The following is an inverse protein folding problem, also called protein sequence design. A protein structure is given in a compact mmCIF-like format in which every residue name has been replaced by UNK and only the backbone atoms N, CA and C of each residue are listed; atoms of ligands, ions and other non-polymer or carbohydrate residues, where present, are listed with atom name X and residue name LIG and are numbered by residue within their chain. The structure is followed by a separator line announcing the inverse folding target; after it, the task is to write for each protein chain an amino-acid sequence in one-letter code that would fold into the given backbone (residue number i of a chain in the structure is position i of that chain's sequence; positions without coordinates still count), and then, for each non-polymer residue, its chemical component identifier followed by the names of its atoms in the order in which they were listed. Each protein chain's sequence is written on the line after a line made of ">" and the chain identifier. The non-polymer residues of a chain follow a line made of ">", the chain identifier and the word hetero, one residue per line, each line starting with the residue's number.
data_IF_631385491526
#
_entry.id   IF_631385491526
#
_cell.length_a   1.000
_cell.length_b   1.000
_cell.length_c   1.000
_cell.angle_alpha   90.00
_cell.angle_beta   90.00
_cell.angle_gamma   90.00
#
_symmetry.space_group_name_H-M   'P 1'
#
loop_
_entity.id
_entity.type
_entity.pdbx_description
1 polymer ?
#
# COMPACT_ATOMS: atom_id res chain seq x y z
N UNK A 1 9.85 -45.95 -21.03
CA UNK A 1 8.77 -46.27 -19.81
C UNK A 1 9.81 -44.39 -19.72
N UNK A 2 9.28 -43.36 -19.69
CA UNK A 2 9.72 -41.84 -19.41
C UNK A 2 8.91 -41.74 -18.21
N UNK A 3 9.83 -41.58 -17.33
CA UNK A 3 9.26 -40.64 -15.53
C UNK A 3 10.14 -39.20 -15.58
N UNK A 4 9.07 -38.14 -15.48
CA UNK A 4 10.13 -37.47 -15.79
C UNK A 4 10.32 -37.19 -14.33
N UNK A 5 11.27 -35.87 -14.33
CA UNK A 5 12.54 -35.31 -13.31
C UNK A 5 11.44 -34.22 -12.31
N UNK A 6 10.90 -34.46 -11.21
CA UNK A 6 10.25 -33.62 -10.71
C UNK A 6 11.40 -32.39 -9.18
N UNK A 7 11.97 -31.68 -10.10
CA UNK A 7 13.02 -31.04 -8.89
C UNK A 7 12.47 -29.70 -8.65
N UNK A 8 11.58 -29.71 -7.66
CA UNK A 8 10.94 -28.64 -6.78
C UNK A 8 12.09 -27.72 -6.19
N UNK A 9 12.33 -26.71 -6.92
CA UNK A 9 13.53 -25.80 -6.50
C UNK A 9 12.96 -24.95 -5.02
N UNK A 10 13.73 -25.54 -4.47
CA UNK A 10 13.17 -24.63 -2.68
C UNK A 10 13.94 -22.91 -2.68
N UNK A 11 13.01 -22.06 -1.86
CA UNK A 11 13.65 -20.61 -2.29
C UNK A 11 14.77 -20.26 -2.25
N UNK A 12 15.71 -19.68 -2.89
CA UNK A 12 16.86 -19.39 -2.34
C UNK A 12 16.87 -18.06 -1.21
N UNK A 13 18.25 -18.17 -0.85
CA UNK A 13 19.33 -17.41 -0.11
C UNK A 13 18.87 -16.53 0.47
N UNK A 14 19.18 -16.04 1.36
CA UNK A 14 19.56 -14.59 2.35
C UNK A 14 20.78 -15.10 2.80
N UNK A 15 21.99 -14.22 2.29
CA UNK A 15 23.32 -14.38 2.81
C UNK A 15 23.51 -14.34 4.15
N UNK A 16 24.69 -15.28 4.54
CA UNK A 16 24.87 -14.63 5.92
C UNK A 16 26.26 -13.57 5.86
N UNK A 17 27.21 -13.03 6.53
CA UNK A 17 27.48 -13.58 7.73
C UNK A 17 27.25 -13.08 8.96
N UNK A 18 27.08 -13.94 10.51
CA UNK A 18 27.53 -14.12 11.82
C UNK A 18 28.85 -12.74 12.25
N UNK A 19 28.64 -11.75 12.44
CA UNK A 19 29.18 -11.47 13.44
C UNK A 19 28.91 -11.36 15.09
N UNK A 20 29.91 -12.30 15.52
CA UNK A 20 29.06 -12.43 17.33
C UNK A 20 29.48 -11.27 18.07
N UNK A 21 28.71 -10.37 18.75
CA UNK A 21 29.49 -9.62 19.65
C UNK A 21 27.89 -9.94 20.97
N UNK A 22 28.73 -10.09 22.46
CA UNK A 22 27.87 -10.67 23.32
C UNK A 22 26.95 -9.37 23.80
N UNK A 23 26.27 -8.94 23.65
CA UNK A 23 25.27 -7.87 24.52
C UNK A 23 24.18 -7.98 23.66
N UNK A 24 23.38 -8.06 25.10
CA UNK A 24 21.57 -8.03 24.55
C UNK A 24 21.32 -7.26 23.90
N UNK A 25 20.80 -7.16 22.30
CA UNK A 25 19.81 -6.98 21.56
C UNK A 25 18.37 -7.71 21.62
N UNK A 26 17.76 -7.25 22.06
CA UNK A 26 15.93 -7.50 22.45
C UNK A 26 15.72 -7.88 20.71
N UNK A 27 15.49 -9.09 20.20
CA UNK A 27 15.25 -9.27 19.03
C UNK A 27 13.89 -9.10 18.90
N UNK A 28 14.06 -7.68 18.19
CA UNK A 28 12.74 -7.70 17.36
C UNK A 28 12.47 -8.35 16.08
N UNK A 29 11.61 -9.27 16.57
CA UNK A 29 10.87 -9.64 16.09
C UNK A 29 9.96 -9.16 14.63
N UNK A 30 10.75 -9.33 13.72
CA UNK A 30 10.42 -8.34 12.20
C UNK A 30 9.37 -9.53 12.02
N UNK A 31 7.98 -8.78 12.56
CA UNK A 31 6.41 -9.60 11.99
C UNK A 31 6.39 -9.73 10.66
N UNK A 32 6.76 -10.64 9.70
CA UNK A 32 6.61 -10.93 8.35
C UNK A 32 5.29 -11.32 8.40
N UNK A 33 4.60 -10.76 7.39
CA UNK A 33 3.60 -11.27 6.97
C UNK A 33 1.75 -11.65 7.91
N UNK A 34 1.18 -10.56 8.78
CA UNK A 34 -0.42 -10.79 8.84
C UNK A 34 -0.81 -10.87 7.50
N UNK A 35 -1.80 -11.64 7.43
CA UNK A 35 -2.56 -11.37 5.93
C UNK A 35 -2.89 -10.16 5.84
N UNK A 36 -3.15 -9.22 4.66
CA UNK A 36 -3.50 -7.91 4.09
C UNK A 36 -4.88 -7.79 4.89
N UNK A 37 -5.03 -6.65 5.54
CA UNK A 37 -6.63 -6.36 6.41
C UNK A 37 -7.15 -6.06 5.02
N UNK A 38 -8.86 -6.40 4.89
CA UNK A 38 -9.20 -6.00 3.91
C UNK A 38 -9.49 -4.18 3.80
N UNK A 39 -9.07 -3.77 2.66
CA UNK A 39 -8.86 -2.53 2.76
C UNK A 39 -10.14 -1.88 2.41
N UNK A 40 -10.81 -1.57 3.11
CA UNK A 40 -12.20 -0.72 3.40
C UNK A 40 -11.91 0.79 2.86
N UNK A 41 -11.47 1.00 1.87
CA UNK A 41 -11.27 2.00 1.24
C UNK A 41 -12.49 2.09 0.45
N UNK A 42 -13.27 3.22 0.42
CA UNK A 42 -14.22 3.39 -0.40
C UNK A 42 -13.32 4.08 -1.71
N UNK A 43 -12.61 2.72 -2.47
CA UNK A 43 -12.48 3.08 -4.00
C UNK A 43 -13.87 4.60 -4.53
N UNK A 44 -13.02 5.29 -5.20
CA UNK A 44 -13.81 5.92 -5.87
C UNK A 44 -14.82 5.21 -6.95
N UNK A 45 -15.72 5.06 -6.70
CA UNK A 45 -17.11 3.82 -6.73
C UNK A 45 -16.37 2.90 -7.96
N UNK A 46 -16.24 1.89 -7.25
CA UNK A 46 -16.12 0.17 -8.20
C UNK A 46 -17.14 -0.05 -9.45
N UNK A 47 -18.66 0.53 -9.11
CA UNK A 47 -19.57 0.37 -10.09
C UNK A 47 -19.29 1.50 -10.89
N UNK A 48 -18.59 2.95 -10.90
CA UNK A 48 -18.61 3.61 -11.75
C UNK A 48 -17.30 3.46 -12.76
N UNK A 49 -16.68 2.81 -12.05
CA UNK A 49 -15.54 2.39 -12.95
C UNK A 49 -15.61 1.16 -13.46
N UNK A 50 -16.40 -0.17 -13.15
CA UNK A 50 -16.52 -1.23 -14.21
C UNK A 50 -17.56 -0.55 -15.16
N UNK A 51 -18.71 0.29 -14.94
CA UNK A 51 -19.57 0.46 -16.14
C UNK A 51 -18.71 2.05 -16.92
N UNK A 52 -17.72 2.38 -16.70
CA UNK A 52 -16.52 2.85 -17.70
C UNK A 52 -16.22 1.76 -18.85
N UNK A 53 -15.51 0.91 -17.74
CA UNK A 53 -14.84 -0.06 -18.44
C UNK A 53 -15.82 -0.84 -19.48
N UNK A 54 -16.97 -1.27 -19.31
CA UNK A 54 -18.35 -1.76 -20.31
C UNK A 54 -18.24 -1.04 -21.23
N UNK A 55 -18.41 0.13 -21.07
CA UNK A 55 -18.80 1.24 -22.06
C UNK A 55 -17.48 1.58 -23.35
N UNK A 56 -16.66 1.44 -22.69
CA UNK A 56 -15.49 1.16 -23.88
C UNK A 56 -15.10 0.10 -24.64
N UNK A 57 -15.34 -1.22 -24.17
CA UNK A 57 -15.64 -2.14 -24.77
C UNK A 57 -16.62 -1.93 -26.19
N UNK A 58 -18.11 -1.68 -25.32
CA UNK A 58 -18.93 -1.74 -26.34
C UNK A 58 -18.69 -0.45 -27.50
N UNK A 59 -17.88 0.69 -26.96
CA UNK A 59 -17.31 1.64 -28.11
C UNK A 59 -16.48 1.07 -29.10
N UNK A 60 -15.46 0.35 -28.14
CA UNK A 60 -14.62 -0.01 -29.92
C UNK A 60 -15.69 -1.31 -30.50
N UNK A 61 -16.60 -2.11 -30.18
CA UNK A 61 -17.23 -2.83 -31.07
C UNK A 61 -18.51 -2.48 -32.10
N UNK A 62 -18.75 -0.89 -31.82
CA UNK A 62 -19.82 0.01 -32.48
C UNK A 62 -18.57 0.65 -33.37
N UNK A 63 -17.35 1.13 -33.41
CA UNK A 63 -16.49 1.66 -34.02
C UNK A 63 -16.24 0.43 -34.99
N UNK A 64 -15.67 -0.47 -34.62
CA UNK A 64 -14.74 -1.93 -35.45
C UNK A 64 -16.42 -2.14 -36.57
N UNK A 65 -17.74 -2.24 -35.92
CA UNK A 65 -18.65 -2.71 -36.63
C UNK A 65 -18.46 -1.52 -38.18
N UNK A 66 -19.12 -0.30 -37.55
CA UNK A 66 -18.93 0.77 -38.64
C UNK A 66 -17.76 0.88 -39.51
N UNK A 67 -16.42 0.50 -39.40
CA UNK A 67 -15.13 0.01 -39.92
C UNK A 67 -15.65 -0.89 -41.08
N UNK A 68 -16.13 -1.82 -40.74
CA UNK A 68 -16.63 -3.11 -41.14
C UNK A 68 -17.38 -3.15 -42.61
N UNK A 69 -18.37 -1.84 -42.29
CA UNK A 69 -19.20 -1.85 -43.23
C UNK A 69 -18.60 -1.02 -43.98
N UNK A 70 -17.86 0.39 -43.53
CA UNK A 70 -17.23 1.09 -44.57
C UNK A 70 -16.30 0.50 -45.69
N UNK A 71 -15.68 -0.39 -44.75
CA UNK A 71 -14.56 -1.10 -45.53
C UNK A 71 -15.66 -2.46 -46.69
N UNK A 72 -16.34 -2.72 -46.36
CA UNK A 72 -17.05 -3.49 -47.31
C UNK A 72 -18.12 -2.77 -48.77
N UNK A 73 -18.34 -1.03 -48.20
CA UNK A 73 -18.87 -0.07 -49.25
C UNK A 73 -17.23 0.46 -49.90
N UNK A 74 -16.51 0.29 -49.81
CA UNK A 74 -15.16 0.69 -50.72
C UNK A 74 -15.05 -0.68 -51.32
N UNK A 75 -15.01 -2.00 -50.95
CA UNK A 75 -15.17 -3.05 -51.47
C UNK A 75 -15.83 -3.26 -53.02
N UNK A 76 -17.40 -2.86 -52.53
CA UNK A 76 -18.25 -2.56 -53.67
C UNK A 76 -18.76 -1.32 -54.59
N UNK A 77 -17.67 -0.30 -54.03
CA UNK A 77 -17.74 0.84 -55.12
C UNK A 77 -16.29 0.67 -55.82
N UNK A 78 -15.80 -0.45 -55.43
CA UNK A 78 -14.23 -0.60 -56.39
C UNK A 78 -14.90 -1.34 -57.44
N UNK A 79 -15.51 -2.84 -57.29
CA UNK A 79 -15.73 -3.61 -57.85
C UNK A 79 -16.96 -3.09 -58.76
N UNK A 80 -17.82 -1.98 -58.81
CA UNK A 80 -18.52 -1.58 -59.26
C UNK A 80 -17.63 -0.70 -60.25
N UNK A 81 -16.32 -0.05 -60.06
CA UNK A 81 -15.69 0.90 -61.14
C UNK A 81 -14.98 -0.25 -61.90
N UNK A 82 -14.61 -1.49 -61.28
CA UNK A 82 -14.09 -1.85 -62.37
C UNK A 82 -14.54 -2.61 -63.52
N UNK A 83 -15.76 -3.07 -63.26
CA UNK A 83 -17.04 -3.48 -63.95
C UNK A 83 -17.16 -2.48 -64.93
N UNK A 84 -17.50 -1.08 -64.76
CA UNK A 84 -17.54 -0.53 -65.79
C UNK A 84 -16.28 -0.34 -66.32
N UNK A 85 -14.94 -0.24 -66.31
CA UNK A 85 -14.10 -0.18 -66.56
C UNK A 85 -13.79 -1.07 -67.84
N UNK A 86 -13.95 -2.17 -67.52
CA UNK A 86 -14.03 -3.75 -68.79
C UNK A 86 -14.99 -2.98 -69.32
N UNK A 87 -16.23 -2.72 -69.45
CA UNK A 87 -17.29 -2.01 -70.12
C UNK A 87 -16.88 -1.76 -71.16
N UNK A 88 -16.22 -0.18 -70.65
CA UNK A 88 -15.88 0.48 -71.32
C UNK A 88 -14.69 0.23 -72.39
N UNK A 89 -13.21 -0.43 -71.91
CA UNK A 89 -12.97 -1.20 -72.80
C UNK A 89 -13.24 -1.60 -73.84
N UNK A 90 -14.25 -2.76 -73.20
CA UNK A 90 -15.09 -3.16 -74.61
C UNK A 90 -15.51 -2.23 -75.62
N UNK A 91 -16.23 -1.21 -75.28
CA UNK A 91 -16.76 -0.43 -76.10
C UNK A 91 -15.61 0.26 -77.18
N UNK A 92 -14.35 0.70 -76.64
CA UNK A 92 -13.28 1.63 -77.36
C UNK A 92 -12.72 0.47 -77.73
N UNK A 93 -12.43 -0.88 -77.85
CA UNK A 93 -11.80 -2.06 -78.68
C UNK A 93 -13.06 -2.04 -79.75
N UNK A 94 -14.40 -1.93 -79.85
CA UNK A 94 -15.35 -2.37 -81.08
C UNK A 94 -15.13 -0.94 -81.66
N UNK A 95 -15.16 0.46 -80.97
CA UNK A 95 -14.79 1.56 -81.87
C UNK A 95 -13.85 1.98 -82.58
N UNK A 96 -12.57 1.78 -82.28
CA UNK A 96 -11.13 1.04 -83.04
C UNK A 96 -11.81 0.40 -84.19
N UNK A 97 -12.95 -0.20 -84.12
CA UNK A 97 -12.95 -1.42 -85.44
C UNK A 97 -13.97 -0.93 -86.34
N UNK A 98 -14.40 -0.02 -86.18
CA UNK A 98 -15.92 0.51 -86.80
C UNK A 98 -15.54 1.56 -88.19
N UNK A 99 -15.94 2.03 -89.13
CA UNK A 99 -15.12 3.16 -89.27
C UNK A 99 -15.90 4.22 -89.35
N UNK A 100 -15.84 5.30 -89.02
CA UNK A 100 -15.95 6.51 -88.88
C UNK A 100 -17.22 6.95 -89.68
N UNK A 101 -17.38 6.94 -90.75
CA UNK A 101 -18.41 7.24 -91.54
C UNK A 101 -19.94 6.54 -91.69
N UNK A 102 -19.35 5.36 -90.65
CA UNK A 102 -21.33 4.66 -90.35
C UNK A 102 -21.45 4.96 -89.64
N UNK A 103 -22.75 4.88 -88.92
CA UNK A 103 -23.90 5.73 -88.47
C UNK A 103 -23.77 4.69 -87.14
N UNK A 104 -23.11 3.85 -87.03
CA UNK A 104 -23.11 3.01 -85.75
C UNK A 104 -21.91 3.22 -84.48
N UNK A 105 -21.06 4.00 -85.87
CA UNK A 105 -19.91 4.63 -84.67
C UNK A 105 -20.10 5.65 -84.47
N UNK A 106 -21.10 6.77 -84.38
CA UNK A 106 -21.69 7.67 -83.80
C UNK A 106 -22.32 6.99 -82.36
N UNK A 107 -23.42 5.94 -82.75
CA UNK A 107 -23.62 5.50 -81.67
C UNK A 107 -22.74 4.98 -80.44
N UNK A 108 -21.67 4.27 -80.94
CA UNK A 108 -20.54 3.59 -79.61
C UNK A 108 -20.05 4.56 -79.40
N UNK A 109 -19.73 5.83 -79.30
CA UNK A 109 -19.10 7.19 -79.14
C UNK A 109 -20.14 7.85 -78.03
N UNK A 110 -21.40 7.94 -78.40
CA UNK A 110 -22.35 8.40 -77.35
C UNK A 110 -22.43 7.57 -76.26
N UNK A 111 -21.85 6.53 -76.46
CA UNK A 111 -22.09 5.22 -75.22
C UNK A 111 -20.89 5.50 -74.07
N UNK A 112 -20.00 5.38 -74.93
CA UNK A 112 -18.60 5.90 -74.44
C UNK A 112 -18.57 6.88 -73.61
N UNK A 113 -19.05 8.30 -74.43
CA UNK A 113 -19.17 9.14 -73.79
C UNK A 113 -20.12 9.20 -72.57
N UNK A 114 -21.22 8.54 -72.51
CA UNK A 114 -22.31 8.31 -70.96
C UNK A 114 -21.45 6.77 -70.13
N UNK A 115 -21.09 5.96 -70.38
CA UNK A 115 -20.08 5.36 -69.49
C UNK A 115 -18.94 5.71 -68.83
N UNK A 116 -18.31 7.11 -69.56
CA UNK A 116 -17.20 8.14 -69.40
C UNK A 116 -17.58 8.67 -68.08
N UNK A 117 -19.17 9.47 -68.11
CA UNK A 117 -19.75 10.17 -67.19
C UNK A 117 -20.38 9.43 -65.79
N UNK A 118 -20.58 8.05 -66.07
CA UNK A 118 -21.29 7.21 -64.85
C UNK A 118 -19.67 6.91 -64.31
N UNK A 119 -18.48 6.32 -65.17
CA UNK A 119 -17.44 6.08 -64.49
C UNK A 119 -16.72 7.73 -63.94
N UNK A 120 -16.95 8.71 -63.98
CA UNK A 120 -16.44 9.72 -63.08
C UNK A 120 -17.52 9.60 -61.91
N UNK A 121 -18.95 9.28 -62.02
CA UNK A 121 -19.69 9.37 -60.89
C UNK A 121 -19.40 7.86 -59.91
N UNK A 122 -18.82 7.00 -60.49
CA UNK A 122 -18.31 5.51 -59.44
C UNK A 122 -16.96 6.05 -58.94
N UNK A 123 -15.78 6.65 -59.49
CA UNK A 123 -14.93 7.27 -59.01
C UNK A 123 -14.50 8.43 -58.17
N UNK A 124 -15.59 8.88 -58.36
CA UNK A 124 -15.99 10.02 -56.94
C UNK A 124 -16.68 9.09 -55.90
N UNK A 125 -17.29 8.54 -56.33
CA UNK A 125 -18.53 7.24 -54.81
C UNK A 125 -17.23 6.38 -54.19
N UNK A 126 -15.98 5.95 -55.04
CA UNK A 126 -15.47 5.22 -54.33
C UNK A 126 -14.40 6.12 -53.85
N UNK A 127 -13.88 7.55 -53.99
CA UNK A 127 -12.89 8.28 -53.17
C UNK A 127 -14.12 8.72 -51.96
N UNK A 128 -14.98 8.87 -51.89
CA UNK A 128 -16.51 9.39 -51.03
C UNK A 128 -16.10 7.91 -49.86
N UNK A 129 -16.15 6.72 -50.44
CA UNK A 129 -15.75 5.81 -49.81
C UNK A 129 -14.84 4.89 -48.93
N UNK A 130 -13.37 5.48 -49.47
CA UNK A 130 -12.40 5.76 -49.33
C UNK A 130 -12.21 6.53 -48.14
N UNK A 131 -12.74 7.54 -48.29
CA UNK A 131 -12.23 8.82 -47.45
C UNK A 131 -13.13 8.04 -46.02
N UNK A 132 -14.26 8.06 -45.87
CA UNK A 132 -14.78 7.48 -44.95
C UNK A 132 -14.40 5.89 -44.19
N UNK A 133 -13.67 5.53 -44.96
CA UNK A 133 -13.31 4.22 -44.14
C UNK A 133 -12.08 4.69 -43.50
N UNK A 134 -10.99 5.79 -43.92
CA UNK A 134 -10.28 5.94 -43.37
C UNK A 134 -10.46 7.02 -41.96
N UNK A 135 -11.86 7.77 -42.10
CA UNK A 135 -12.57 8.17 -41.05
C UNK A 135 -12.58 7.42 -39.49
N UNK A 136 -13.56 6.42 -40.38
CA UNK A 136 -14.12 5.26 -39.13
C UNK A 136 -12.97 4.51 -38.68
N UNK A 137 -11.42 4.01 -39.43
CA UNK A 137 -10.38 3.34 -38.59
C UNK A 137 -9.87 4.27 -37.82
N UNK A 138 -10.19 5.81 -38.20
CA UNK A 138 -9.07 6.48 -37.05
C UNK A 138 -10.06 6.50 -35.94
N UNK A 139 -11.39 6.65 -35.64
CA UNK A 139 -12.16 6.18 -34.66
C UNK A 139 -12.39 5.10 -33.85
N UNK A 140 -11.99 4.00 -34.80
CA UNK A 140 -11.48 2.82 -34.14
C UNK A 140 -10.51 2.43 -33.48
N UNK A 141 -9.02 2.55 -34.59
CA UNK A 141 -8.29 2.99 -33.82
C UNK A 141 -7.92 3.57 -32.26
N UNK A 142 -8.58 4.87 -32.54
CA UNK A 142 -9.05 5.71 -31.13
C UNK A 142 -9.27 5.03 -30.08
N UNK A 143 -10.30 4.30 -30.54
CA UNK A 143 -11.03 3.61 -29.32
C UNK A 143 -10.29 2.08 -28.74
N UNK A 144 -9.71 1.67 -29.65
CA UNK A 144 -9.01 0.62 -29.28
C UNK A 144 -7.72 1.11 -28.27
N UNK A 145 -6.52 2.06 -28.96
CA UNK A 145 -5.89 2.84 -28.01
C UNK A 145 -6.35 2.98 -26.54
N UNK A 146 -7.34 3.58 -26.44
CA UNK A 146 -8.29 4.62 -25.15
C UNK A 146 -8.34 3.53 -24.33
N UNK A 147 -8.51 2.10 -24.94
CA UNK A 147 -9.30 0.72 -24.31
C UNK A 147 -7.95 0.48 -23.27
N UNK A 148 -6.65 0.42 -24.15
CA UNK A 148 -5.49 -0.08 -23.60
C UNK A 148 -4.63 0.83 -22.94
N UNK A 149 -4.87 1.89 -22.78
CA UNK A 149 -4.71 2.93 -21.67
C UNK A 149 -4.77 2.87 -20.48
N UNK A 150 -6.26 2.95 -20.58
CA UNK A 150 -6.76 2.77 -18.81
C UNK A 150 -6.74 1.40 -18.08
N UNK A 151 -6.12 0.21 -18.64
CA UNK A 151 -5.65 -0.90 -18.04
C UNK A 151 -3.94 -0.52 -17.22
N UNK A 152 -3.57 0.69 -17.29
CA UNK A 152 -2.43 1.02 -16.68
C UNK A 152 -2.28 1.29 -15.86
N UNK A 153 -4.06 2.91 -15.41
CA UNK A 153 -3.97 3.57 -14.74
C UNK A 153 -4.58 3.24 -13.54
N UNK A 154 -4.91 1.70 -13.09
CA UNK A 154 -5.18 1.23 -12.04
C UNK A 154 -4.21 0.94 -10.95
N UNK A 155 -2.57 0.71 -11.71
CA UNK A 155 -1.41 0.14 -11.02
C UNK A 155 -1.03 1.36 -10.41
N UNK A 156 -1.32 2.44 -10.37
CA UNK A 156 -0.43 3.83 -10.03
C UNK A 156 -1.13 4.02 -8.84
N UNK A 157 -2.22 3.97 -8.67
CA UNK A 157 -3.38 4.24 -7.64
C UNK A 157 -2.85 3.34 -6.01
N UNK A 158 -2.58 1.96 -6.52
CA UNK A 158 -1.74 0.89 -5.33
C UNK A 158 -0.97 1.60 -4.75
N UNK A 159 0.36 2.22 -5.28
CA UNK A 159 1.29 2.77 -4.50
C UNK A 159 1.44 3.80 -4.02
N UNK A 160 0.66 4.82 -4.21
CA UNK A 160 0.09 5.41 -3.16
C UNK A 160 -0.27 5.80 -1.94
N UNK A 161 -1.29 4.10 -1.96
CA UNK A 161 -1.54 4.46 -0.46
C UNK A 161 -0.22 3.34 0.19
N UNK A 162 0.75 2.57 -0.64
CA UNK A 162 1.60 2.12 0.50
C UNK A 162 2.66 3.21 0.69
N UNK A 163 2.54 4.43 -0.05
CA UNK A 163 3.05 5.56 0.60
C UNK A 163 2.92 6.51 2.09
N UNK A 164 1.88 6.28 1.61
CA UNK A 164 0.85 6.93 2.69
C UNK A 164 0.97 6.06 3.98
N UNK A 165 0.36 4.69 3.67
CA UNK A 165 0.68 3.44 4.65
C UNK A 165 2.10 3.87 5.46
N UNK A 166 3.14 3.91 4.57
CA UNK A 166 4.44 3.77 5.27
C UNK A 166 4.98 5.68 6.50
N UNK A 167 4.55 6.77 5.89
CA UNK A 167 4.07 7.77 6.47
C UNK A 167 3.80 7.26 7.83
N UNK A 168 2.57 6.77 7.55
CA UNK A 168 1.33 6.80 8.91
C UNK A 168 1.68 6.11 9.74
N UNK A 169 2.47 5.02 9.64
CA UNK A 169 3.03 3.91 10.30
C UNK A 169 4.23 4.41 11.08
N UNK A 170 5.49 5.69 10.53
CA UNK A 170 7.00 5.73 10.83
C UNK A 170 6.05 7.09 12.06
N UNK A 171 5.29 7.83 11.90
CA UNK A 171 4.50 8.81 12.86
C UNK A 171 3.97 8.03 13.80
N UNK A 172 3.11 6.74 13.93
CA UNK A 172 2.66 6.23 14.87
C UNK A 172 3.52 5.35 15.53
N UNK A 173 4.57 4.81 15.11
CA UNK A 173 5.35 4.68 15.51
C UNK A 173 6.68 5.53 16.46
N UNK A 174 6.71 6.52 15.75
CA UNK A 174 7.69 7.19 16.70
C UNK A 174 6.84 7.59 17.65
N UNK A 175 5.48 8.23 17.62
CA UNK A 175 4.88 8.67 19.53
C UNK A 175 4.23 7.30 19.80
N UNK A 176 4.37 6.18 19.57
CA UNK A 176 4.18 5.11 19.83
C UNK A 176 5.77 5.02 20.99
N UNK A 177 6.26 4.94 20.34
CA UNK A 177 8.10 4.30 20.99
C UNK A 177 8.06 5.15 21.98
N UNK A 178 7.62 6.71 21.94
CA UNK A 178 8.33 7.81 22.35
C UNK A 178 6.70 7.75 23.64
N UNK A 179 6.11 7.66 23.75
CA UNK A 179 4.64 7.07 24.62
C UNK A 179 5.40 5.68 25.91
N UNK A 180 5.86 4.70 25.14
CA UNK A 180 5.97 3.79 25.92
C UNK A 180 7.51 4.01 26.66
N UNK A 181 8.37 4.81 26.06
CA UNK A 181 9.63 5.06 26.91
C UNK A 181 9.31 5.91 27.76
N UNK A 182 8.39 7.01 27.56
CA UNK A 182 7.95 7.90 28.87
C UNK A 182 7.65 7.50 29.80
N UNK A 183 6.51 6.18 29.97
CA UNK A 183 5.69 5.54 30.85
C UNK A 183 6.95 4.92 31.79
N UNK A 184 8.14 3.94 30.96
CA UNK A 184 9.11 3.46 31.39
C UNK A 184 10.09 4.33 32.28
N UNK A 185 10.42 5.27 31.85
CA UNK A 185 11.21 6.52 32.19
C UNK A 185 10.19 7.27 33.46
N UNK A 186 8.79 7.42 33.88
CA UNK A 186 8.15 7.41 34.88
C UNK A 186 8.44 6.37 35.93
N UNK A 187 8.29 4.99 35.64
CA UNK A 187 8.36 4.06 36.44
C UNK A 187 10.04 3.72 36.89
N UNK A 188 11.10 4.19 36.16
CA UNK A 188 12.63 4.37 36.69
C UNK A 188 12.81 5.65 37.54
N UNK A 189 12.28 6.65 37.06
CA UNK A 189 12.30 8.23 38.02
C UNK A 189 11.49 7.68 39.40
N UNK A 190 10.54 6.78 39.31
CA UNK A 190 9.61 6.53 40.94
C UNK A 190 11.30 5.82 41.84
N UNK A 191 11.19 4.66 41.02
CA UNK A 191 12.44 3.96 41.74
C UNK A 191 13.57 4.94 41.93
N UNK A 192 13.86 6.07 41.16
CA UNK A 192 15.03 6.44 41.56
C UNK A 192 14.71 7.58 42.94
N UNK A 193 13.40 7.98 42.18
CA UNK A 193 13.22 9.39 43.64
C UNK A 193 13.46 8.16 44.84
N UNK A 194 12.56 7.10 44.86
CA UNK A 194 12.14 6.32 46.02
C UNK A 194 13.90 5.63 46.59
N UNK A 195 14.62 5.47 45.70
CA UNK A 195 16.63 5.13 46.19
C UNK A 195 16.69 6.41 46.77
N UNK A 196 16.41 7.45 45.92
CA UNK A 196 16.74 9.10 46.83
C UNK A 196 16.37 9.58 47.62
N UNK A 197 14.90 9.11 48.17
CA UNK A 197 14.27 8.99 49.99
C UNK A 197 15.53 8.32 50.59
N UNK A 198 16.72 7.47 50.20
CA UNK A 198 17.52 6.91 50.91
C UNK A 198 18.42 7.50 51.68
N UNK A 199 18.60 8.54 51.88
CA UNK A 199 19.31 9.32 52.93
C UNK A 199 18.27 10.19 53.95
N UNK A 200 17.17 9.95 53.70
CA UNK A 200 16.20 10.50 54.98
C UNK A 200 15.92 9.84 56.02
N UNK A 201 15.19 8.53 55.67
CA UNK A 201 15.08 7.78 56.55
C UNK A 201 16.35 7.21 57.55
N UNK A 202 17.50 7.08 57.25
CA UNK A 202 18.81 6.62 57.79
C UNK A 202 18.50 7.50 59.30
N UNK A 203 18.89 8.95 58.47
CA UNK A 203 18.28 10.30 59.55
C UNK A 203 17.25 9.90 61.22
N UNK A 204 16.45 9.79 60.43
CA UNK A 204 14.73 9.17 61.10
C UNK A 204 15.62 7.98 62.01
N UNK A 205 15.56 7.32 61.66
CA UNK A 205 15.88 5.62 62.17
C UNK A 205 17.37 6.32 63.00
N UNK A 206 18.07 7.29 62.87
CA UNK A 206 19.88 7.61 63.88
C UNK A 206 18.80 8.17 64.78
N UNK A 207 17.80 8.87 64.64
CA UNK A 207 17.43 10.04 65.46
C UNK A 207 16.36 9.28 66.48
N UNK A 208 15.98 8.31 66.28
CA UNK A 208 14.70 7.14 66.84
C UNK A 208 15.66 6.26 68.03
N UNK A 209 16.94 5.84 67.06
CA UNK A 209 18.04 4.97 68.32
C UNK A 209 18.60 6.27 68.60
N UNK A 210 18.53 7.24 68.78
CA UNK A 210 19.23 7.91 69.74
C UNK A 210 18.13 8.30 70.93
N UNK A 211 16.81 8.78 70.47
CA UNK A 211 16.05 8.92 71.62
C UNK A 211 15.89 7.65 72.88
N UNK A 212 15.92 6.25 72.13
CA UNK A 212 15.74 5.26 73.11
C UNK A 212 17.04 5.02 73.77
N UNK A 213 18.11 5.52 73.53
CA UNK A 213 19.17 5.54 74.17
C UNK A 213 19.06 6.19 75.22
N UNK A 214 18.77 7.49 75.15
CA UNK A 214 18.67 8.62 76.62
C UNK A 214 17.81 8.07 77.46
N UNK A 215 16.55 7.80 77.27
CA UNK A 215 14.83 6.54 77.67
C UNK A 215 15.85 6.02 78.57
N UNK A 216 16.71 4.63 78.21
CA UNK A 216 17.25 3.82 79.18
C UNK A 216 18.43 4.51 79.87
N UNK A 217 18.85 5.40 79.35
CA UNK A 217 19.90 6.10 80.60
C UNK A 217 19.45 6.57 81.60
N UNK A 218 18.04 6.83 81.65
CA UNK A 218 17.39 8.25 82.62
C UNK A 218 16.73 6.61 83.37
N UNK A 219 16.24 5.31 83.02
CA UNK A 219 15.44 4.51 83.88
C UNK A 219 16.66 3.49 84.40
N UNK A 220 18.11 3.78 83.89
CA UNK A 220 19.15 2.59 84.78
C UNK A 220 19.69 3.89 85.91
N UNK A 221 19.53 5.10 85.69
CA UNK A 221 19.89 5.98 86.61
C UNK A 221 19.01 5.56 87.67
N UNK A 222 17.76 5.82 87.73
CA UNK A 222 16.68 5.52 88.45
C UNK A 222 16.72 4.70 89.57
N UNK A 223 16.77 2.80 89.08
CA UNK A 223 17.26 2.25 89.57
C UNK A 223 18.20 1.73 90.27
N UNK A 224 19.55 2.94 89.84
CA UNK A 224 21.17 2.68 90.87
C UNK A 224 20.34 3.97 91.71
N UNK A 225 19.69 4.58 91.46
CA UNK A 225 19.22 5.35 93.08
C UNK A 225 18.16 4.64 93.64
N UNK A 226 17.40 4.08 93.03
CA UNK A 226 16.47 3.18 93.97
C UNK A 226 16.91 2.28 94.74
N UNK A 227 18.55 1.55 94.36
CA UNK A 227 19.26 0.64 94.77
C UNK A 227 20.21 1.12 95.96
N UNK A 228 20.56 2.40 95.56
CA UNK A 228 21.21 3.48 96.80
C UNK A 228 20.52 3.78 97.91
N UNK A 229 19.00 4.24 97.59
CA UNK A 229 18.38 4.72 98.54
C UNK A 229 17.73 3.65 99.25
N UNK A 230 18.05 2.25 99.14
CA UNK A 230 17.46 1.35 99.67
C UNK A 230 18.74 0.51 100.66
N UNK A 231 19.53 0.29 100.43
CA UNK A 231 21.56 0.47 100.52
C UNK A 231 21.13 1.46 101.61
N UNK A 232 21.39 2.35 101.75
CA UNK A 232 21.52 3.30 102.61
C UNK A 232 20.44 3.49 104.13
N UNK A 233 19.56 2.60 103.20
CA UNK A 233 18.00 2.26 104.05
C UNK A 233 18.61 1.19 105.31
N UNK A 234 19.25 0.32 104.72
CA UNK A 234 20.09 -0.89 105.07
C UNK A 234 21.35 -0.43 106.37
N UNK A 235 21.86 0.48 105.95
CA UNK A 235 23.16 1.17 106.21
C UNK A 235 22.80 1.89 107.71
N UNK A 236 21.52 2.50 107.98
CA UNK A 236 21.47 2.72 109.11
C UNK A 236 21.07 1.97 110.48
N UNK A 237 21.03 0.73 109.81
CA UNK A 237 20.42 0.00 110.69
C UNK A 237 21.42 -1.17 111.55
N UNK A 238 23.01 -0.65 111.31
CA UNK A 238 24.26 -1.18 111.56
C UNK A 238 25.05 -0.40 112.56
N UNK A 239 24.87 0.23 113.87
CA UNK A 239 25.47 0.31 114.82
C UNK A 239 24.87 0.31 116.64
N UNK A 240 24.47 -0.72 116.92
CA UNK A 240 24.53 -0.46 118.05
C UNK A 240 24.35 -2.34 118.82
N UNK A 241 25.13 -2.36 120.15
CA UNK A 241 24.32 -3.67 120.94
C UNK A 241 24.75 -4.79 120.54
N UNK A 242 26.16 -5.31 121.23
CA UNK A 242 26.29 -6.44 122.19
C UNK A 242 25.90 -6.58 123.06
N UNK A 243 25.66 -7.94 123.91
CA UNK A 243 25.74 -8.53 124.98
C UNK A 243 24.33 -8.78 125.72
N UNK A 244 24.34 -10.24 125.45
CA UNK A 244 23.86 -11.15 126.96
C UNK A 244 23.05 -10.95 128.09
N UNK A 245 22.17 -11.97 127.80
CA UNK A 245 22.32 -13.33 128.70
C UNK A 245 21.46 -14.13 128.94
N UNK A 246 20.96 -15.56 129.18
CA UNK A 246 20.73 -16.25 130.51
C UNK A 246 19.00 -17.12 129.92
N UNK A 247 19.53 -18.47 129.32
CA UNK A 247 18.89 -19.47 130.14
C UNK A 247 20.04 -20.80 128.75
#
# INVERSE_FOLDING_TARGET
>A
LGGVRLCLWARGACCGPRLAVPGRLVLLRAYCAGPPPPSNVPTPDAKSAAEAAKKRVLAVFWAEAAFMVARAMVREAHAALEALQVRLKEIRDRLDRVSREEAHYLELATLEHKLLQEERRLRAAYEDAEGSERERFALFSAAVRESHEKERTRAERTKNWSIMGSVLGALIGVLGSTYINRVRLQELRSLLLEAQKGPENLQEALRVQAGNHRSQQEELRAIIHSLRLTLSDSGAVGEDGQRAASK
#
